data_IF_514530364756
#
_entry.id   IF_514530364756
#
_cell.length_a   1.000
_cell.length_b   1.000
_cell.length_c   1.000
_cell.angle_alpha   90.00
_cell.angle_beta   90.00
_cell.angle_gamma   90.00
#
_symmetry.space_group_name_H-M   'P 1'
#
loop_
_entity.id
_entity.type
_entity.pdbx_description
1 polymer ?
#
# COMPACT_ATOMS: atom_id res chain seq x y z
N UNK A 1 -4.66 17.18 -37.05
CA UNK A 1 -4.29 16.03 -35.37
C UNK A 1 -3.57 16.43 -34.22
N UNK A 2 -3.26 16.76 -33.33
CA UNK A 2 -2.48 17.45 -32.43
C UNK A 2 -2.13 16.27 -31.72
N UNK A 3 -0.55 16.17 -32.07
CA UNK A 3 0.44 15.06 -31.75
C UNK A 3 0.29 14.60 -30.10
N UNK A 4 -0.20 13.47 -30.30
CA UNK A 4 0.14 12.64 -28.59
C UNK A 4 1.31 13.08 -27.96
N UNK A 5 1.07 13.89 -27.45
CA UNK A 5 2.15 14.05 -26.40
C UNK A 5 3.12 12.88 -26.02
N UNK A 6 3.99 12.34 -25.60
CA UNK A 6 4.91 11.45 -25.45
C UNK A 6 5.07 10.82 -24.47
N UNK A 7 4.34 10.08 -23.44
CA UNK A 7 4.91 9.76 -22.54
C UNK A 7 5.56 10.01 -21.45
N UNK A 8 5.89 11.12 -20.21
CA UNK A 8 7.21 11.20 -19.36
C UNK A 8 6.64 10.62 -18.24
N UNK A 9 7.76 10.40 -17.42
CA UNK A 9 7.88 10.42 -15.90
C UNK A 9 7.37 11.82 -15.92
N UNK A 10 6.76 11.46 -14.15
CA UNK A 10 6.45 12.70 -13.69
C UNK A 10 8.10 13.60 -13.01
N UNK A 11 7.82 15.05 -13.05
CA UNK A 11 8.95 15.73 -13.26
C UNK A 11 9.76 15.90 -11.27
N UNK A 12 9.00 14.99 -10.39
CA UNK A 12 9.25 15.23 -9.06
C UNK A 12 9.92 13.67 -8.88
N UNK A 13 10.04 12.86 -9.66
CA UNK A 13 10.73 11.37 -9.84
C UNK A 13 12.18 11.69 -10.09
N UNK A 14 12.41 10.83 -9.25
CA UNK A 14 13.91 10.70 -9.69
C UNK A 14 14.23 9.98 -10.83
N UNK A 15 14.90 10.65 -12.35
CA UNK A 15 15.60 9.61 -13.45
C UNK A 15 16.83 9.13 -13.25
N UNK A 16 16.72 7.69 -13.79
CA UNK A 16 18.00 6.92 -13.50
C UNK A 16 18.02 6.56 -15.02
N UNK A 17 19.59 7.12 -15.53
CA UNK A 17 20.21 6.87 -16.81
C UNK A 17 20.33 5.16 -17.13
N UNK A 18 19.60 5.00 -18.40
CA UNK A 18 19.30 3.54 -18.58
C UNK A 18 20.85 2.38 -18.61
N UNK A 19 21.92 3.18 -18.89
CA UNK A 19 23.16 2.84 -18.64
C UNK A 19 23.53 2.01 -17.38
N UNK A 20 23.44 3.45 -16.67
CA UNK A 20 23.44 3.31 -15.37
C UNK A 20 23.09 2.21 -14.54
N UNK A 21 21.45 1.94 -15.07
CA UNK A 21 20.41 1.51 -14.68
C UNK A 21 21.32 -0.61 -14.66
N UNK A 22 20.90 -0.38 -16.18
CA UNK A 22 21.68 -1.79 -16.85
C UNK A 22 22.70 -2.62 -15.93
N UNK A 23 23.75 -1.00 -15.56
CA UNK A 23 24.94 -1.93 -15.00
C UNK A 23 24.96 -2.18 -13.97
N UNK A 24 24.35 -1.57 -12.55
CA UNK A 24 23.80 -1.57 -11.19
C UNK A 24 23.01 -2.83 -11.61
N UNK A 25 22.15 -3.53 -12.28
CA UNK A 25 21.55 -4.64 -12.25
C UNK A 25 22.62 -5.98 -12.65
N UNK A 26 23.39 -5.42 -13.67
CA UNK A 26 24.43 -6.62 -13.87
C UNK A 26 25.38 -6.95 -13.05
N UNK A 27 26.08 -5.76 -12.18
CA UNK A 27 26.89 -6.34 -11.65
C UNK A 27 26.53 -6.94 -10.03
N UNK A 28 25.05 -6.67 -9.83
CA UNK A 28 24.05 -8.07 -8.42
C UNK A 28 23.93 -9.25 -9.25
N UNK A 29 23.45 -9.43 -10.62
CA UNK A 29 23.22 -10.69 -11.35
C UNK A 29 24.88 -11.63 -11.51
N UNK A 30 25.93 -10.42 -12.03
CA UNK A 30 27.38 -11.29 -12.52
C UNK A 30 27.90 -11.59 -11.18
N UNK A 31 27.79 -11.10 -9.84
CA UNK A 31 28.69 -11.33 -8.85
C UNK A 31 27.99 -13.17 -8.26
N UNK A 32 28.95 -13.76 -9.25
CA UNK A 32 29.13 -15.59 -8.19
C UNK A 32 29.56 -15.47 -7.13
N UNK A 33 29.45 -14.62 -5.84
CA UNK A 33 29.21 -14.52 -4.63
C UNK A 33 27.86 -13.43 -4.15
N UNK A 34 26.97 -14.09 -3.47
CA UNK A 34 26.16 -12.86 -3.11
C UNK A 34 26.77 -11.94 -2.36
N UNK A 35 25.68 -10.46 -2.59
CA UNK A 35 25.82 -9.30 -2.18
C UNK A 35 25.65 -9.46 -0.30
N UNK A 36 26.98 -9.21 0.11
CA UNK A 36 27.12 -8.67 1.84
C UNK A 36 25.92 -8.62 2.41
N UNK A 37 25.65 -9.10 3.58
CA UNK A 37 24.79 -8.71 4.44
C UNK A 37 24.28 -6.71 4.17
N UNK A 38 25.75 -6.31 5.16
CA UNK A 38 25.78 -4.74 5.14
C UNK A 38 25.57 -4.42 3.93
N UNK A 39 26.39 -5.08 2.69
CA UNK A 39 25.66 -3.82 1.47
C UNK A 39 24.36 -3.94 1.11
N UNK A 40 23.63 -5.19 1.02
CA UNK A 40 22.35 -5.63 1.23
C UNK A 40 21.17 -4.34 2.23
N UNK A 41 21.77 -4.26 3.23
CA UNK A 41 21.22 -3.06 4.18
C UNK A 41 21.32 -1.58 3.65
N UNK A 42 22.21 -1.52 3.54
CA UNK A 42 23.05 -0.14 2.97
C UNK A 42 22.02 0.62 1.63
N UNK A 43 21.62 -0.81 0.27
CA UNK A 43 20.98 -0.67 -0.86
C UNK A 43 19.40 -0.71 0.11
N UNK A 44 18.57 -1.39 0.54
CA UNK A 44 17.50 -1.38 1.18
C UNK A 44 17.06 0.16 1.60
N UNK A 45 17.86 0.54 2.63
CA UNK A 45 17.59 1.83 3.14
C UNK A 45 17.60 3.18 2.06
N UNK A 46 18.54 2.88 0.97
CA UNK A 46 19.16 3.71 -0.33
C UNK A 46 17.60 3.54 -1.13
N UNK A 47 17.34 2.92 -0.91
CA UNK A 47 16.00 2.53 -1.84
C UNK A 47 14.91 2.73 -1.24
N UNK A 48 14.46 2.61 0.34
CA UNK A 48 13.52 3.27 0.96
C UNK A 48 13.76 4.90 1.12
N UNK A 49 15.08 5.45 0.90
CA UNK A 49 14.93 6.86 0.80
C UNK A 49 14.86 7.22 -0.37
N UNK A 50 15.20 6.59 -1.54
CA UNK A 50 14.78 7.39 -2.85
C UNK A 50 12.70 7.26 -2.85
N UNK A 51 12.43 6.12 -2.38
CA UNK A 51 10.82 6.09 -2.27
C UNK A 51 9.84 6.63 -1.61
N UNK A 52 10.78 7.52 -0.49
CA UNK A 52 10.21 8.43 0.20
C UNK A 52 10.61 9.80 -0.55
N UNK A 53 11.10 10.28 -1.33
CA UNK A 53 11.08 11.48 -1.89
C UNK A 53 9.97 11.14 -3.45
N UNK A 54 9.96 9.88 -3.67
CA UNK A 54 8.63 9.56 -5.03
C UNK A 54 7.47 9.87 -4.49
N UNK A 55 7.22 9.42 -2.86
CA UNK A 55 6.12 9.27 -2.51
C UNK A 55 5.98 10.00 -1.25
N UNK A 56 6.31 11.18 -1.26
CA UNK A 56 6.12 12.30 0.25
C UNK A 56 4.56 11.93 1.49
N UNK A 57 4.09 11.54 -0.02
CA UNK A 57 2.39 11.60 0.97
C UNK A 57 1.63 10.07 0.77
N UNK A 58 2.43 9.27 0.88
CA UNK A 58 2.15 8.11 1.16
C UNK A 58 1.86 7.71 2.42
N UNK A 59 0.55 6.97 2.53
CA UNK A 59 -0.59 6.66 3.67
C UNK A 59 -1.11 5.71 3.40
N UNK A 60 -2.17 5.19 4.50
CA UNK A 60 -2.88 3.85 4.16
C UNK A 60 -4.14 4.26 3.20
N UNK A 61 -4.14 4.02 2.10
CA UNK A 61 -5.34 4.45 1.06
C UNK A 61 -6.23 4.20 1.45
N UNK A 62 -7.27 3.56 2.33
CA UNK A 62 -8.13 3.46 2.85
C UNK A 62 -8.29 4.78 4.15
N UNK A 63 -9.64 5.76 3.53
CA UNK A 63 -9.68 6.51 4.75
C UNK A 63 -10.40 6.38 6.17
N UNK A 64 -10.21 6.58 7.05
CA UNK A 64 -10.96 6.84 8.28
C UNK A 64 -10.39 8.10 9.29
N UNK A 65 -11.15 7.63 10.17
CA UNK A 65 -10.90 8.51 11.44
C UNK A 65 -10.77 8.43 13.28
N UNK A 66 -10.70 6.81 12.71
CA UNK A 66 -10.38 6.28 14.46
C UNK A 66 -10.08 4.68 14.03
N UNK A 67 -9.11 4.17 15.07
CA UNK A 67 -8.75 3.16 14.71
C UNK A 67 -9.98 1.66 14.57
N UNK A 68 -11.24 2.20 15.13
CA UNK A 68 -12.25 1.23 14.78
C UNK A 68 -12.45 1.53 13.23
N UNK A 69 -12.52 2.82 12.47
CA UNK A 69 -13.25 2.86 11.42
C UNK A 69 -11.62 2.48 9.93
N UNK A 70 -10.57 2.47 10.40
CA UNK A 70 -9.42 1.67 10.18
C UNK A 70 -9.53 0.20 9.74
N UNK A 71 -10.21 -0.68 11.44
CA UNK A 71 -10.24 -2.18 11.37
C UNK A 71 -11.12 -2.66 11.06
N UNK A 72 -12.58 -1.56 10.70
CA UNK A 72 -13.22 -2.40 9.69
C UNK A 72 -13.48 -2.09 8.35
N UNK A 73 -12.68 -1.07 8.08
CA UNK A 73 -12.53 -0.81 6.36
C UNK A 73 -11.53 -1.53 5.78
N UNK A 74 -10.25 -2.29 6.57
CA UNK A 74 -9.88 -3.12 6.02
C UNK A 74 -10.30 -4.30 5.84
N UNK A 75 -11.18 -4.65 7.38
CA UNK A 75 -11.62 -6.00 7.10
C UNK A 75 -12.67 -6.27 5.82
N UNK A 76 -13.35 -4.94 5.13
CA UNK A 76 -14.31 -4.44 4.00
C UNK A 76 -13.58 -4.77 3.25
N UNK A 77 -12.42 -4.04 3.13
CA UNK A 77 -11.16 -4.18 1.94
C UNK A 77 -10.55 -5.80 1.11
N UNK A 78 -11.16 -6.81 1.98
CA UNK A 78 -10.74 -7.90 1.66
C UNK A 78 -11.66 -8.30 0.21
N UNK A 79 -10.95 -9.06 -0.83
CA UNK A 79 -11.63 -9.11 -2.45
C UNK A 79 -12.29 -7.87 -2.59
N UNK A 80 -11.63 -6.50 -2.62
CA UNK A 80 -12.62 -5.18 -3.32
C UNK A 80 -11.31 -4.43 -3.07
N UNK A 81 -11.83 -3.00 -3.69
CA UNK A 81 -10.59 -2.24 -4.31
C UNK A 81 -10.91 -0.96 -2.84
N UNK A 82 -9.64 -0.76 -2.56
CA UNK A 82 -10.03 0.81 -1.21
C UNK A 82 -10.89 1.88 -2.08
N UNK A 83 -10.77 2.51 -3.27
CA UNK A 83 -11.71 3.27 -3.72
C UNK A 83 -13.60 2.92 -3.12
N UNK A 84 -13.52 1.45 -3.75
CA UNK A 84 -14.63 1.15 -2.93
C UNK A 84 -15.27 1.40 -2.31
N UNK A 85 -14.65 0.99 -1.48
CA UNK A 85 -14.42 0.68 0.33
C UNK A 85 -14.91 2.49 0.81
N UNK A 86 -13.78 3.29 0.34
CA UNK A 86 -13.73 3.99 0.73
C UNK A 86 -15.24 5.28 0.27
N UNK A 87 -15.87 4.91 -0.73
CA UNK A 87 -17.13 5.20 -1.55
C UNK A 87 -18.13 4.92 -0.29
N UNK A 88 -18.12 3.83 0.26
CA UNK A 88 -19.31 3.07 1.08
C UNK A 88 -19.10 3.39 2.61
N UNK A 89 -17.55 3.30 2.66
CA UNK A 89 -17.59 3.58 4.66
C UNK A 89 -17.93 4.57 5.30
N UNK A 90 -18.31 5.92 4.53
CA UNK A 90 -18.89 7.25 4.98
C UNK A 90 -20.19 7.07 5.49
N UNK A 91 -20.73 6.17 4.82
CA UNK A 91 -22.35 6.31 4.86
C UNK A 91 -22.51 4.83 6.24
N UNK A 92 -21.80 3.95 6.01
CA UNK A 92 -21.46 3.10 7.21
C UNK A 92 -21.30 3.77 8.22
N UNK A 93 -20.51 4.59 8.72
CA UNK A 93 -19.53 5.35 9.71
C UNK A 93 -20.75 6.46 10.36
N UNK A 94 -21.04 6.81 9.38
CA UNK A 94 -22.11 7.93 9.76
C UNK A 94 -23.35 7.10 10.87
N UNK A 95 -24.23 5.55 9.92
CA UNK A 95 -25.41 5.00 10.78
C UNK A 95 -24.36 4.25 12.15
N UNK A 96 -23.31 3.74 12.00
CA UNK A 96 -22.61 3.09 12.81
C UNK A 96 -21.79 3.45 13.40
N UNK A 97 -21.48 4.64 14.20
CA UNK A 97 -20.69 5.39 14.47
C UNK A 97 -19.07 4.71 15.61
N UNK A 98 -19.67 3.85 16.15
CA UNK A 98 -19.00 3.02 17.04
C UNK A 98 -19.18 1.69 17.14
N UNK A 99 -17.88 0.90 17.72
CA UNK A 99 -18.25 -0.97 17.41
C UNK A 99 -19.62 -1.47 18.40
N UNK A 100 -20.20 -0.50 19.10
CA UNK A 100 -21.43 -1.13 20.23
C UNK A 100 -22.54 -0.41 18.85
N UNK A 101 -22.38 0.53 18.29
CA UNK A 101 -23.33 0.84 17.25
C UNK A 101 -23.83 -0.33 16.08
N UNK A 102 -22.44 -0.48 15.32
CA UNK A 102 -22.15 -1.79 14.50
C UNK A 102 -22.74 -3.08 14.87
N UNK A 103 -22.43 -3.48 16.20
CA UNK A 103 -23.10 -4.86 16.73
C UNK A 103 -24.25 -4.84 16.62
N UNK A 104 -25.00 -3.79 17.47
CA UNK A 104 -26.81 -3.56 17.27
C UNK A 104 -27.41 -3.35 16.11
N UNK A 105 -26.74 -2.96 15.68
CA UNK A 105 -27.26 -2.18 14.10
C UNK A 105 -27.90 -3.63 13.00
N UNK A 106 -29.27 -3.13 12.50
CA UNK A 106 -29.58 -4.42 12.10
C UNK A 106 -29.41 -4.54 10.82
N UNK A 107 -29.27 -6.17 10.66
CA UNK A 107 -28.64 -6.58 9.66
C UNK A 107 -28.59 -6.18 8.19
N UNK A 108 -30.38 -6.23 8.13
CA UNK A 108 -30.77 -5.78 6.71
C UNK A 108 -30.37 -4.28 6.11
N UNK A 109 -30.26 -3.14 6.90
CA UNK A 109 -29.69 -2.25 6.86
C UNK A 109 -28.36 -2.20 6.64
N UNK A 110 -27.24 -2.86 7.38
CA UNK A 110 -25.66 -3.34 6.89
C UNK A 110 -25.67 -3.60 5.27
N UNK A 111 -25.84 -4.86 5.31
CA UNK A 111 -25.98 -5.24 4.25
C UNK A 111 -26.76 -4.69 3.07
N UNK A 112 -27.70 -3.43 3.19
CA UNK A 112 -27.90 -2.70 1.86
C UNK A 112 -26.76 -1.55 1.49
N UNK A 113 -26.52 -0.93 3.05
CA UNK A 113 -25.47 -0.21 3.02
C UNK A 113 -23.85 -0.59 2.08
N UNK A 114 -23.41 -1.88 2.52
CA UNK A 114 -22.16 -2.51 2.09
C UNK A 114 -22.58 -3.37 0.50
N UNK A 115 -23.51 -3.38 -0.13
CA UNK A 115 -23.88 -4.05 -0.99
C UNK A 115 -23.72 -4.01 -1.89
N UNK A 116 -22.81 -2.89 -2.42
CA UNK A 116 -21.41 -2.34 -3.64
C UNK A 116 -20.17 -2.91 -3.25
N UNK A 117 -19.71 -3.29 -2.10
CA UNK A 117 -18.38 -3.81 -1.79
C UNK A 117 -18.59 -5.59 -2.33
N UNK A 118 -19.72 -6.27 -2.73
CA UNK A 118 -19.85 -7.88 -2.90
C UNK A 118 -18.96 -8.51 -1.96
N UNK A 119 -19.64 -9.50 -1.82
CA UNK A 119 -19.90 -10.94 -0.55
C UNK A 119 -20.59 -9.96 0.34
N UNK A 120 -21.64 -8.60 0.16
CA UNK A 120 -21.74 -8.36 1.63
C UNK A 120 -22.87 -9.16 2.96
N UNK A 121 -23.32 -10.26 2.41
CA UNK A 121 -23.67 -10.86 3.60
C UNK A 121 -22.43 -11.35 4.20
N UNK A 122 -21.51 -12.13 3.95
CA UNK A 122 -20.42 -12.72 4.61
C UNK A 122 -19.11 -11.26 5.27
N UNK A 123 -19.36 -10.15 4.64
CA UNK A 123 -18.52 -8.98 4.77
C UNK A 123 -19.70 -8.51 6.13
N UNK A 124 -20.95 -8.00 6.03
CA UNK A 124 -21.50 -8.10 7.12
C UNK A 124 -21.32 -8.55 8.53
N UNK A 125 -21.88 -9.77 8.09
CA UNK A 125 -21.49 -11.18 9.97
C UNK A 125 -20.02 -10.61 10.41
N UNK A 126 -18.81 -10.93 9.24
CA UNK A 126 -17.67 -10.74 10.00
C UNK A 126 -17.38 -9.14 10.53
N UNK A 127 -18.09 -7.92 10.20
CA UNK A 127 -17.99 -6.40 10.60
C UNK A 127 -18.44 -6.70 12.12
N UNK A 128 -19.70 -7.04 12.04
CA UNK A 128 -20.77 -7.45 13.45
C UNK A 128 -20.48 -8.43 14.42
N UNK A 129 -19.33 -9.38 13.95
CA UNK A 129 -19.18 -10.03 14.85
C UNK A 129 -17.98 -9.73 15.18
N UNK A 130 -17.37 -8.82 14.41
CA UNK A 130 -15.59 -8.35 14.59
C UNK A 130 -16.46 -7.06 16.00
N UNK A 131 -17.74 -6.35 15.79
CA UNK A 131 -17.73 -5.04 16.69
C UNK A 131 -18.05 -6.04 18.13
N UNK A 132 -18.85 -6.87 17.80
CA UNK A 132 -19.58 -7.51 19.03
C UNK A 132 -18.25 -8.08 19.96
N UNK A 133 -17.32 -8.48 19.41
CA UNK A 133 -16.31 -9.05 20.18
C UNK A 133 -15.14 -8.00 20.66
N UNK A 134 -15.16 -6.69 19.71
CA UNK A 134 -14.82 -5.67 20.32
C UNK A 134 -15.52 -4.95 21.82
N UNK A 135 -16.90 -5.12 21.52
CA UNK A 135 -17.67 -4.51 23.00
C UNK A 135 -17.06 -5.42 23.98
N UNK A 136 -17.52 -7.24 23.88
CA UNK A 136 -17.45 -7.87 25.21
C UNK A 136 -16.08 -8.08 25.79
N UNK A 137 -14.93 -8.10 24.92
CA UNK A 137 -13.42 -8.37 25.17
C UNK A 137 -13.02 -7.46 25.84
N UNK A 138 -13.20 -6.00 25.11
CA UNK A 138 -12.25 -4.69 25.10
C UNK A 138 -13.27 -3.41 25.00
N UNK A 139 -14.14 -3.41 25.88
CA UNK A 139 -14.96 -2.45 26.36
C UNK A 139 -15.48 -1.87 25.41
N UNK A 140 -15.34 -1.81 24.50
CA UNK A 140 -16.18 -0.87 23.14
C UNK A 140 -14.63 -1.02 22.33
N UNK A 141 -13.68 -0.77 22.27
CA UNK A 141 -12.64 -0.08 22.38
C UNK A 141 -11.32 -0.89 21.48
N UNK A 142 -11.09 -0.39 20.17
CA UNK A 142 -9.87 -1.31 19.28
C UNK A 142 -8.90 -1.63 19.96
N UNK A 143 -8.12 -3.07 20.61
CA UNK A 143 -6.90 -3.07 21.22
C UNK A 143 -5.71 -2.33 20.68
N UNK A 144 -5.01 -2.18 21.36
CA UNK A 144 -3.60 -1.51 20.54
C UNK A 144 -2.48 -2.15 20.76
N UNK A 145 -2.80 -3.48 20.77
CA UNK A 145 -1.73 -5.14 21.23
C UNK A 145 -1.72 -6.12 20.24
N UNK A 146 -0.78 -6.39 19.26
CA UNK A 146 -1.00 -7.87 18.08
C UNK A 146 -1.59 -8.82 18.64
N UNK A 147 -1.36 -9.28 19.72
CA UNK A 147 -1.82 -10.27 20.77
C UNK A 147 -3.07 -10.47 20.53
N UNK A 148 -3.92 -9.12 20.96
CA UNK A 148 -5.67 -9.08 21.21
C UNK A 148 -6.06 -8.52 20.00
N UNK A 149 -5.43 -8.13 18.63
CA UNK A 149 -5.88 -7.69 17.92
C UNK A 149 -6.18 -8.61 16.43
N UNK A 150 -4.96 -9.69 17.19
CA UNK A 150 -5.39 -11.36 16.09
C UNK A 150 -6.29 -12.00 16.57
N UNK A 151 -6.81 -11.81 17.91
CA UNK A 151 -8.13 -12.68 18.34
C UNK A 151 -9.13 -12.37 17.80
N UNK A 152 -9.13 -11.30 17.15
CA UNK A 152 -10.20 -10.70 16.35
C UNK A 152 -11.02 -11.29 15.15
N UNK A 153 -11.99 -11.73 14.72
CA UNK A 153 -12.45 -12.44 13.83
C UNK A 153 -12.33 -11.89 12.28
N UNK A 154 -11.73 -12.24 11.38
CA UNK A 154 -10.92 -11.70 10.31
C UNK A 154 -9.93 -10.75 10.28
N UNK A 155 -9.14 -10.70 11.67
CA UNK A 155 -8.17 -10.19 11.91
C UNK A 155 -6.75 -10.77 11.91
N UNK A 156 -6.02 -10.96 10.98
CA UNK A 156 -4.77 -11.77 10.69
C UNK A 156 -3.73 -10.91 11.18
N UNK A 157 -2.02 -10.97 11.37
CA UNK A 157 -1.21 -10.39 11.65
C UNK A 157 -1.39 -9.52 10.62
N UNK A 158 -1.24 -9.34 9.48
CA UNK A 158 -1.26 -8.33 8.47
C UNK A 158 -2.21 -7.28 8.97
N UNK A 159 -3.37 -7.50 8.74
CA UNK A 159 -4.72 -6.52 9.10
C UNK A 159 -4.30 -5.73 10.59
N UNK A 160 -3.77 -6.52 11.31
CA UNK A 160 -3.55 -6.09 12.59
C UNK A 160 -1.81 -5.28 13.09
N UNK A 161 -0.86 -5.65 11.41
CA UNK A 161 0.28 -4.53 11.89
C UNK A 161 -0.51 -2.88 10.80
N UNK A 162 -1.90 -3.53 9.96
CA UNK A 162 -2.14 -2.23 9.19
C UNK A 162 -2.89 -1.27 10.26
N UNK A 163 -3.61 -1.53 11.40
CA UNK A 163 -3.86 -1.16 12.38
C UNK A 163 -3.13 -0.48 13.44
N UNK A 164 -2.00 -1.02 13.94
CA UNK A 164 -1.16 -0.86 14.67
C UNK A 164 -0.57 0.04 14.21
N UNK A 165 0.03 0.20 13.08
CA UNK A 165 1.14 0.81 12.14
C UNK A 165 0.59 2.82 11.96
N UNK A 166 -0.82 2.42 10.93
CA UNK A 166 -1.65 4.01 10.84
C UNK A 166 -2.55 4.60 11.85
N UNK A 167 -3.14 4.21 12.52
CA UNK A 167 -4.05 4.09 13.68
C UNK A 167 -3.53 4.50 15.32
N UNK A 168 -2.31 3.52 15.63
CA UNK A 168 -1.40 3.62 17.45
C UNK A 168 -0.30 4.20 17.30
N UNK A 169 0.13 4.70 15.80
CA UNK A 169 1.79 4.66 15.45
C UNK A 169 2.49 3.69 16.11
N UNK A 170 2.46 2.44 16.10
CA UNK A 170 3.03 1.25 16.68
C UNK A 170 3.71 0.81 15.45
N UNK A 171 4.67 0.80 15.48
CA UNK A 171 5.37 0.40 13.60
C UNK A 171 5.21 -0.88 13.53
N UNK A 172 4.94 -1.33 12.37
CA UNK A 172 4.66 -2.50 12.04
C UNK A 172 4.77 -2.80 10.47
N UNK A 173 5.60 -3.71 9.53
CA UNK A 173 5.57 -4.30 8.27
C UNK A 173 4.38 -4.91 8.18
N UNK A 174 3.98 -4.73 7.11
CA UNK A 174 2.29 -5.08 6.49
C UNK A 174 2.77 -6.30 5.15
N UNK A 175 3.25 -7.71 5.23
CA UNK A 175 3.04 -8.13 4.04
C UNK A 175 2.26 -8.48 3.29
N UNK A 176 2.09 -7.47 2.51
CA UNK A 176 0.96 -7.76 0.90
C UNK A 176 1.68 -8.30 -0.67
N UNK A 177 0.66 -8.62 -1.17
CA UNK A 177 1.01 -9.17 -2.59
C UNK A 177 2.16 -8.10 -3.54
N UNK A 178 2.16 -7.22 -3.10
CA UNK A 178 2.96 -5.59 -3.49
C UNK A 178 4.57 -6.03 -2.67
N UNK A 179 4.04 -5.58 -1.37
CA UNK A 179 5.79 -5.55 -0.24
C UNK A 179 6.18 -6.85 -1.00
N UNK A 180 5.64 -8.42 -0.67
CA UNK A 180 6.72 -9.38 -0.93
C UNK A 180 6.70 -9.92 -2.45
N UNK A 181 6.71 -9.17 -3.55
CA UNK A 181 7.13 -8.95 -4.61
C UNK A 181 8.26 -7.94 -4.86
N UNK A 182 7.71 -6.99 -4.08
CA UNK A 182 8.73 -5.86 -4.29
C UNK A 182 9.95 -6.28 -3.04
N UNK A 183 10.13 -6.84 -1.90
CA UNK A 183 11.25 -7.54 -1.33
C UNK A 183 11.97 -8.34 -2.18
N UNK A 184 11.59 -9.03 -2.91
CA UNK A 184 11.65 -10.41 -3.55
C UNK A 184 12.81 -10.01 -4.79
N UNK A 185 11.88 -8.33 -5.76
CA UNK A 185 12.48 -8.21 -7.25
C UNK A 185 13.78 -6.92 -6.22
N UNK A 186 13.95 -6.29 -5.25
CA UNK A 186 14.68 -5.64 -4.77
C UNK A 186 15.98 -7.09 -4.11
N UNK A 187 15.90 -8.00 -3.85
CA UNK A 187 16.53 -8.76 -3.55
C UNK A 187 17.01 -8.59 -2.21
N UNK A 188 16.03 -8.70 -1.16
CA UNK A 188 16.15 -8.24 -0.13
C UNK A 188 15.93 -9.69 0.58
N UNK A 189 14.95 -10.33 -0.06
CA UNK A 189 14.78 -11.83 0.72
C UNK A 189 14.55 -12.58 -0.67
N UNK A 190 14.63 -14.43 -0.81
CA UNK A 190 13.95 -15.26 -0.99
C UNK A 190 12.53 -16.01 -0.83
N UNK A 191 12.08 -15.25 0.15
CA UNK A 191 10.93 -16.13 0.77
C UNK A 191 9.36 -15.75 0.37
N UNK A 192 8.71 -17.14 -0.28
CA UNK A 192 7.68 -16.52 -0.27
C UNK A 192 6.65 -15.86 0.96
N UNK A 193 6.56 -16.84 1.78
CA UNK A 193 5.83 -17.28 3.01
C UNK A 193 6.35 -15.47 3.92
N UNK A 194 4.64 -15.27 4.01
CA UNK A 194 4.84 -13.69 4.44
C UNK A 194 5.44 -13.58 5.67
N UNK A 195 5.31 -14.15 6.72
CA UNK A 195 6.03 -13.96 7.85
C UNK A 195 7.68 -13.83 7.55
N UNK A 196 8.36 -14.89 7.09
CA UNK A 196 9.55 -14.82 6.87
C UNK A 196 10.08 -13.77 5.96
N UNK A 197 9.14 -13.52 4.87
CA UNK A 197 9.41 -12.14 4.45
C UNK A 197 9.59 -10.75 5.48
N UNK A 198 8.55 -10.68 6.09
CA UNK A 198 8.80 -9.80 7.51
C UNK A 198 9.58 -9.74 8.28
N UNK A 199 10.27 -11.22 8.40
CA UNK A 199 11.53 -11.73 9.74
C UNK A 199 12.49 -11.06 8.62
N UNK A 200 12.63 -11.20 7.42
CA UNK A 200 14.00 -10.63 6.44
C UNK A 200 14.14 -9.23 6.11
N UNK A 201 13.02 -8.94 6.11
CA UNK A 201 13.14 -7.26 5.72
C UNK A 201 13.07 -6.25 7.24
N UNK A 202 12.48 -6.98 8.06
CA UNK A 202 12.59 -6.02 9.26
C UNK A 202 13.87 -5.90 9.75
N UNK A 203 15.13 -6.89 9.91
CA UNK A 203 16.58 -7.00 10.09
C UNK A 203 17.44 -5.68 9.25
N UNK A 204 16.86 -5.43 7.94
CA UNK A 204 17.25 -4.22 7.21
C UNK A 204 17.30 -2.80 7.61
N UNK A 205 16.24 -2.79 8.27
CA UNK A 205 15.67 -1.11 8.72
C UNK A 205 15.48 -1.11 10.09
N UNK A 206 15.53 0.04 10.47
CA UNK A 206 14.73 0.68 12.24
C UNK A 206 13.32 0.02 12.03
N UNK A 207 12.51 -0.15 13.43
CA UNK A 207 11.18 -0.29 13.52
C UNK A 207 10.31 1.01 13.53
N UNK A 208 11.20 1.99 13.31
CA UNK A 208 9.89 3.34 13.05
C UNK A 208 9.60 3.77 11.99
N UNK A 209 10.78 3.07 10.61
CA UNK A 209 11.06 2.93 9.68
C UNK A 209 9.92 1.66 8.81
N UNK A 210 9.11 1.02 9.55
CA UNK A 210 8.82 0.06 9.02
C UNK A 210 7.27 0.31 8.03
N UNK A 211 6.45 0.77 9.22
CA UNK A 211 5.47 1.24 8.45
C UNK A 211 5.41 2.53 7.51
N UNK A 212 5.57 3.17 7.32
CA UNK A 212 6.08 3.98 6.37
C UNK A 212 7.01 3.03 4.67
N UNK A 213 7.82 2.38 5.12
CA UNK A 213 8.14 1.23 4.19
C UNK A 213 7.48 0.66 3.40
N UNK A 214 6.08 0.08 4.25
CA UNK A 214 4.85 -0.56 3.92
C UNK A 214 4.40 -0.02 3.08
N UNK A 215 3.78 1.33 3.37
CA UNK A 215 3.10 2.08 2.54
C UNK A 215 3.90 2.29 0.76
N UNK A 216 4.97 2.50 1.35
CA UNK A 216 5.86 2.79 -0.13
C UNK A 216 6.08 1.98 -1.04
N UNK A 217 6.23 0.82 -0.28
CA UNK A 217 6.30 -0.44 -1.15
C UNK A 217 4.82 -0.56 -1.72
N UNK A 218 3.70 -0.51 -0.90
CA UNK A 218 2.17 -0.86 -2.13
C UNK A 218 2.33 0.19 -3.09
N UNK A 219 2.74 1.77 -2.54
CA UNK A 219 2.31 2.59 -3.53
C UNK A 219 3.14 2.26 -4.66
N UNK A 220 4.58 2.33 -4.73
CA UNK A 220 5.46 2.09 -5.63
C UNK A 220 5.04 0.51 -6.45
N UNK A 221 4.52 -0.65 -5.89
CA UNK A 221 4.16 -1.52 -6.46
C UNK A 221 2.51 -1.54 -7.54
N UNK A 222 2.00 -0.97 -6.91
CA UNK A 222 0.72 0.05 -7.55
C UNK A 222 0.91 1.16 -8.56
N UNK A 223 1.79 1.69 -8.80
CA UNK A 223 2.47 2.77 -9.63
C UNK A 223 3.07 2.91 -11.07
N UNK A 224 4.14 1.65 -10.47
CA UNK A 224 5.03 1.53 -11.80
C UNK A 224 5.26 0.47 -11.21
N UNK A 225 5.88 -0.72 -9.96
CA UNK A 225 6.04 -1.63 -10.41
C UNK A 225 5.48 -3.12 -10.50
N UNK A 226 4.21 -2.68 -11.51
CA UNK A 226 3.38 -3.97 -11.91
C UNK A 226 3.56 -5.48 -11.92
N UNK A 227 2.96 -6.06 -11.02
CA UNK A 227 3.26 -7.24 -11.37
C UNK A 227 3.59 -8.44 -12.58
N UNK A 228 2.80 -7.60 -13.54
CA UNK A 228 3.11 -8.20 -15.21
C UNK A 228 4.22 -7.72 -15.92
N UNK A 229 4.05 -6.48 -15.67
CA UNK A 229 4.73 -5.86 -16.45
C UNK A 229 5.38 -4.03 -15.94
N UNK A 230 6.29 -4.18 -15.58
CA UNK A 230 6.81 -3.05 -14.27
C UNK A 230 7.03 -2.23 -15.61
N UNK A 231 6.84 -0.43 -14.92
CA UNK A 231 8.01 0.22 -15.38
C UNK A 231 9.36 0.78 -15.47
N UNK A 232 10.03 -0.32 -15.44
CA UNK A 232 11.54 -0.30 -15.18
C UNK A 232 12.49 1.23 -15.78
N UNK A 233 11.93 1.77 -17.03
CA UNK A 233 12.37 2.48 -17.59
C UNK A 233 12.07 4.08 -17.02
N UNK A 234 11.61 4.00 -15.70
CA UNK A 234 11.35 5.36 -15.37
C UNK A 234 11.16 4.88 -13.66
N UNK A 235 11.40 3.62 -13.34
CA UNK A 235 11.60 3.44 -11.63
C UNK A 235 12.59 4.06 -11.76
N UNK A 236 12.45 5.18 -10.01
CA UNK A 236 13.49 5.83 -9.67
C UNK A 236 14.46 5.16 -8.65
N UNK A 237 14.55 3.64 -8.54
CA UNK A 237 14.89 2.95 -7.81
C UNK A 237 16.26 1.80 -8.77
N UNK A 238 15.85 2.20 -10.43
CA UNK A 238 16.36 1.54 -11.55
C UNK A 238 17.44 1.17 -11.35
N UNK A 239 18.92 1.75 -10.56
CA UNK A 239 20.07 2.19 -10.47
C UNK A 239 20.55 1.20 -9.29
N UNK A 240 19.44 0.64 -8.40
CA UNK A 240 19.61 0.22 -7.27
C UNK A 240 18.49 -1.41 -7.22
N UNK A 241 18.18 -1.80 -8.36
CA UNK A 241 17.18 -3.12 -8.30
C UNK A 241 18.19 -3.70 -9.40
N UNK A 242 18.20 -5.21 -8.67
CA UNK A 242 18.86 -6.16 -9.23
C UNK A 242 17.50 -6.78 -10.41
N UNK A 243 15.96 -6.53 -10.28
CA UNK A 243 15.49 -6.78 -11.25
C UNK A 243 15.34 -5.82 -12.17
N UNK A 244 16.20 -4.66 -12.65
CA UNK A 244 15.86 -4.48 -13.94
C UNK A 244 15.90 -4.67 -15.08
N UNK A 245 15.01 -4.43 -15.91
CA UNK A 245 14.86 -4.82 -17.16
C UNK A 245 13.89 -6.29 -17.35
N UNK A 246 12.70 -6.52 -15.92
CA UNK A 246 11.34 -7.19 -16.34
C UNK A 246 10.40 -6.76 -17.01
N UNK A 247 10.63 -5.40 -16.76
CA UNK A 247 9.72 -4.69 -17.69
C UNK A 247 10.33 -3.94 -18.87
N UNK A 248 9.84 -3.06 -19.51
CA UNK A 248 10.04 -1.88 -21.17
C UNK A 248 10.81 -1.15 -20.07
N UNK A 249 12.58 -0.87 -20.54
CA UNK A 249 13.43 -0.08 -19.98
C UNK A 249 13.19 1.31 -21.39
N UNK A 250 12.70 1.07 -22.00
CA UNK A 250 12.51 2.70 -22.43
C UNK A 250 11.57 3.47 -22.11
N UNK A 251 11.54 4.81 -21.70
CA UNK A 251 11.65 5.64 -21.04
C UNK A 251 9.93 5.91 -21.55
N UNK A 252 9.25 5.91 -22.86
CA UNK A 252 8.31 6.62 -23.10
C UNK A 252 7.42 5.36 -23.03
N UNK A 253 7.87 4.03 -23.42
CA UNK A 253 7.01 2.72 -22.99
C UNK A 253 6.91 2.67 -21.50
N UNK A 254 7.61 2.92 -20.87
CA UNK A 254 7.36 2.23 -19.37
C UNK A 254 6.64 3.70 -18.61
N UNK A 255 6.41 5.01 -19.53
CA UNK A 255 6.23 5.90 -18.66
C UNK A 255 4.59 5.63 -18.76
N UNK A 256 4.33 4.86 -20.25
CA UNK A 256 2.99 5.15 -20.73
C UNK A 256 2.08 3.67 -19.90
N UNK A 257 3.09 2.85 -19.17
CA UNK A 257 2.91 2.28 -18.00
C UNK A 257 2.13 2.52 -16.35
N UNK A 258 2.57 3.94 -16.14
CA UNK A 258 2.03 4.55 -14.86
C UNK A 258 0.64 4.49 -14.73
N UNK A 259 0.52 4.45 -13.55
CA UNK A 259 -0.75 4.42 -13.51
C UNK A 259 -0.97 5.44 -11.84
N UNK A 260 -2.63 5.59 -11.42
CA UNK A 260 -3.10 6.89 -10.51
C UNK A 260 -2.45 7.72 -10.98
N UNK A 261 -1.99 8.79 -9.57
CA UNK A 261 -1.66 9.88 -10.46
C UNK A 261 -0.62 10.22 -10.58
N UNK A 262 0.82 8.85 -10.88
CA UNK A 262 1.27 9.08 -12.04
C UNK A 262 0.99 8.80 -13.46
N UNK A 263 -0.28 7.99 -13.70
CA UNK A 263 -0.73 7.96 -14.95
C UNK A 263 -0.84 8.70 -15.94
N UNK A 264 -0.22 8.99 -17.55
CA UNK A 264 -0.07 10.10 -18.21
C UNK A 264 -1.65 11.28 -18.45
N UNK A 265 -1.72 12.15 -18.27
CA UNK A 265 -2.69 13.09 -17.93
C UNK A 265 -3.34 13.38 -16.90
N UNK A 266 -2.62 13.18 -15.80
CA UNK A 266 -3.12 13.05 -14.53
C UNK A 266 -2.29 14.03 -13.62
N UNK A 267 -1.13 14.98 -14.05
CA UNK A 267 -0.60 15.67 -13.63
C UNK A 267 -0.82 16.40 -12.78
N UNK A 268 -2.14 17.04 -12.48
CA UNK A 268 -2.94 18.26 -11.81
C UNK A 268 -3.08 17.32 -10.24
N UNK A 269 -3.82 15.62 -10.57
CA UNK A 269 -3.97 15.37 -9.58
C UNK A 269 -2.58 14.97 -8.36
N UNK A 270 -1.69 14.79 -9.18
CA UNK A 270 -0.14 14.53 -8.65
C UNK A 270 -0.13 15.81 -8.13
N UNK A 271 0.19 17.16 -8.53
CA UNK A 271 0.70 18.37 -7.83
C UNK A 271 -0.02 18.57 -6.77
N UNK A 272 -1.72 18.43 -6.60
CA UNK A 272 -2.59 18.29 -5.52
C UNK A 272 -2.16 17.31 -4.20
N UNK A 273 -1.63 15.91 -4.92
CA UNK A 273 -0.94 15.19 -3.47
C UNK A 273 0.34 15.61 -3.01
N UNK A 274 1.25 16.15 -3.96
CA UNK A 274 2.34 16.32 -3.45
C UNK A 274 2.14 17.80 -2.70
N UNK A 275 0.85 18.72 -2.66
CA UNK A 275 0.94 19.97 -1.91
C UNK A 275 -0.20 19.06 -0.62
N UNK A 276 -0.11 18.19 -0.17
CA UNK A 276 -0.76 17.97 0.79
C UNK A 276 -2.26 17.81 1.11
N UNK A 277 -2.92 17.59 -0.52
CA UNK A 277 -3.95 17.77 -0.55
C UNK A 277 -4.38 15.71 0.03
N UNK A 278 -5.04 15.17 0.81
CA UNK A 278 -5.54 14.25 1.09
C UNK A 278 -6.93 13.49 -0.30
N UNK A 279 -6.96 11.87 0.23
CA UNK A 279 -7.38 11.62 -0.42
C UNK A 279 -9.15 11.55 -0.69
N UNK A 280 -9.40 12.18 0.55
CA UNK A 280 -10.93 12.41 0.71
C UNK A 280 -11.25 13.69 0.33
N UNK A 281 -10.06 14.73 0.54
CA UNK A 281 -10.78 16.06 -0.04
C UNK A 281 -11.11 15.81 -1.56
N UNK A 282 -9.78 14.98 -2.51
CA UNK A 282 -9.75 15.01 -3.82
C UNK A 282 -11.12 14.20 -4.24
N UNK A 283 -11.66 13.46 -3.43
CA UNK A 283 -12.88 12.78 -3.82
C UNK A 283 -13.89 13.41 -3.51
N UNK A 284 -14.29 14.62 -2.47
CA UNK A 284 -15.12 15.35 -2.19
C UNK A 284 -14.90 16.28 -3.64
N UNK A 285 -13.94 16.86 -4.08
CA UNK A 285 -13.80 17.91 -4.98
C UNK A 285 -14.13 16.97 -6.49
N UNK A 286 -14.19 15.78 -6.57
CA UNK A 286 -14.68 15.46 -7.89
C UNK A 286 -13.71 14.54 -8.70
N UNK A 287 -12.54 14.70 -7.66
CA UNK A 287 -11.50 13.84 -8.31
C UNK A 287 -11.63 12.64 -8.57
N UNK A 288 -11.68 11.76 -9.88
CA UNK A 288 -11.45 10.24 -9.76
C UNK A 288 -9.97 9.53 -9.20
N UNK A 289 -9.98 9.20 -8.23
CA UNK A 289 -8.52 8.19 -7.69
C UNK A 289 -8.47 7.40 -7.91
N UNK A 290 -8.83 6.40 -8.71
CA UNK A 290 -8.52 5.25 -10.06
C UNK A 290 -8.54 5.51 -11.30
N UNK A 291 -7.04 4.95 -11.95
CA UNK A 291 -7.05 5.20 -13.35
C UNK A 291 -7.25 4.00 -14.22
#
# INVERSE_FOLDING_TARGET
>A
MVPTAVPRPPAHLRVVDPAKARAGAARRRRTGAPESPLARKRRARRINAVLAEAYPYAVAELDFRSPYELLVATVLSAQTTDVRVNATTPRLFAACPTPRALAEADEAEIQEIIRPLGFYRAKTRAIRTLAQKIVDDHDGEVPGRLEDLVTLPGVGRKTANVVLGNAFGIPGITVDTHFGRLARRFGWTAEEDPVKVERDVAALFEPRDWTDLSQRLVYHGRRICHSRRPACGVCPVADLCPSYGEGPTDTAQAAALLKYEFAPGREELLELFLAGRSRAQLQADGWPLSS
#
